data_IF_251798756513
#
_entry.id   IF_251798756513
#
_cell.length_a   1.000
_cell.length_b   1.000
_cell.length_c   1.000
_cell.angle_alpha   90.00
_cell.angle_beta   90.00
_cell.angle_gamma   90.00
#
_symmetry.space_group_name_H-M   'P 1'
#
loop_
_entity.id
_entity.type
_entity.pdbx_description
1 polymer ?
#
# COMPACT_ATOMS: atom_id res chain seq x y z
N UNK A 1 -38.69 -8.76 -38.71
CA UNK A 1 -37.36 -8.30 -39.03
C UNK A 1 -36.53 -7.34 -37.97
N UNK A 2 -37.18 -6.94 -36.85
CA UNK A 2 -37.04 -6.14 -35.69
C UNK A 2 -36.46 -7.49 -34.60
N UNK A 3 -36.54 -8.59 -34.24
CA UNK A 3 -36.29 -9.57 -33.71
C UNK A 3 -34.44 -10.46 -34.00
N UNK A 4 -34.55 -10.15 -35.06
CA UNK A 4 -32.82 -10.26 -35.47
C UNK A 4 -31.97 -9.39 -35.33
N UNK A 5 -32.60 -8.46 -35.14
CA UNK A 5 -31.67 -7.22 -34.11
C UNK A 5 -31.44 -6.82 -32.74
N UNK A 6 -31.99 -7.87 -32.13
CA UNK A 6 -31.97 -7.93 -30.88
C UNK A 6 -31.50 -9.22 -30.10
N UNK A 7 -31.26 -10.38 -30.64
CA UNK A 7 -30.34 -11.48 -30.64
C UNK A 7 -29.09 -11.13 -31.02
N UNK A 8 -28.71 -10.43 -31.68
CA UNK A 8 -27.23 -10.00 -32.20
C UNK A 8 -26.75 -8.94 -31.42
N UNK A 9 -27.58 -8.00 -30.48
CA UNK A 9 -27.85 -7.46 -29.10
C UNK A 9 -27.39 -8.62 -28.17
N UNK A 10 -27.83 -9.02 -27.95
CA UNK A 10 -27.49 -10.34 -26.62
C UNK A 10 -26.57 -10.90 -26.62
N UNK A 11 -26.56 -11.60 -27.85
CA UNK A 11 -24.90 -12.35 -28.19
C UNK A 11 -23.48 -11.22 -27.88
N UNK A 12 -23.61 -10.56 -27.98
CA UNK A 12 -22.10 -9.34 -28.06
C UNK A 12 -22.25 -9.45 -26.80
N UNK A 13 -23.32 -8.77 -26.41
CA UNK A 13 -22.91 -8.69 -24.75
C UNK A 13 -22.67 -9.77 -23.54
N UNK A 14 -22.89 -11.22 -24.66
CA UNK A 14 -23.05 -12.13 -23.41
C UNK A 14 -21.08 -12.70 -23.68
N UNK A 15 -20.89 -12.16 -24.97
CA UNK A 15 -19.53 -12.63 -25.39
C UNK A 15 -18.31 -11.63 -24.38
N UNK A 16 -18.86 -10.44 -24.75
CA UNK A 16 -18.21 -9.35 -23.63
C UNK A 16 -18.51 -9.69 -22.28
N UNK A 17 -18.96 -10.30 -21.97
CA UNK A 17 -19.34 -10.61 -20.31
C UNK A 17 -18.16 -11.28 -20.03
N UNK A 18 -18.41 -12.55 -20.97
CA UNK A 18 -17.11 -13.41 -20.86
C UNK A 18 -16.00 -13.37 -20.70
N UNK A 19 -15.62 -12.66 -22.07
CA UNK A 19 -14.47 -12.06 -21.96
C UNK A 19 -13.89 -11.56 -21.51
N UNK A 20 -15.09 -10.66 -20.69
CA UNK A 20 -14.31 -9.10 -19.28
C UNK A 20 -14.27 -10.35 -17.86
N UNK A 21 -15.16 -11.60 -17.44
CA UNK A 21 -15.24 -11.76 -16.74
C UNK A 21 -13.78 -12.53 -16.50
N UNK A 22 -13.10 -13.43 -17.93
CA UNK A 22 -12.00 -14.45 -18.06
C UNK A 22 -11.08 -13.34 -17.37
N UNK A 23 -10.95 -12.31 -18.30
CA UNK A 23 -9.70 -11.45 -18.49
C UNK A 23 -9.28 -10.88 -16.73
N UNK A 24 -10.54 -10.25 -16.39
CA UNK A 24 -10.48 -9.61 -14.86
C UNK A 24 -10.22 -11.26 -14.38
N UNK A 25 -10.58 -12.22 -13.81
CA UNK A 25 -10.77 -13.66 -13.22
C UNK A 25 -8.90 -13.64 -13.34
N UNK A 26 -8.04 -13.81 -14.91
CA UNK A 26 -6.68 -13.92 -15.42
C UNK A 26 -5.67 -12.90 -14.74
N UNK A 27 -6.54 -11.89 -14.54
CA UNK A 27 -5.38 -10.79 -13.98
C UNK A 27 -5.37 -10.88 -12.21
N UNK A 28 -6.49 -11.01 -11.72
CA UNK A 28 -6.70 -11.21 -10.23
C UNK A 28 -5.07 -12.71 -9.58
N UNK A 29 -5.90 -14.05 -10.87
CA UNK A 29 -4.54 -14.85 -9.89
C UNK A 29 -3.38 -14.65 -10.84
N UNK A 30 -3.21 -13.71 -11.98
CA UNK A 30 -1.75 -13.34 -12.14
C UNK A 30 -1.52 -12.13 -10.38
N UNK A 31 -2.32 -11.89 -10.41
CA UNK A 31 -1.23 -10.69 -9.50
C UNK A 31 -1.50 -11.54 -8.05
N UNK A 32 -1.76 -12.23 -7.51
CA UNK A 32 -1.70 -12.92 -6.22
C UNK A 32 -0.45 -14.03 -6.93
N UNK A 33 -0.41 -14.73 -8.00
CA UNK A 33 1.10 -15.47 -8.78
C UNK A 33 2.22 -14.37 -8.57
N UNK A 34 2.08 -13.28 -9.32
CA UNK A 34 2.75 -12.78 -8.71
C UNK A 34 3.51 -11.93 -7.15
N UNK A 35 2.83 -11.71 -5.94
CA UNK A 35 2.94 -11.71 -5.18
C UNK A 35 3.61 -12.86 -4.54
N UNK A 36 3.11 -13.65 -4.93
CA UNK A 36 3.38 -15.05 -4.38
C UNK A 36 5.30 -15.74 -4.84
N UNK A 37 5.60 -15.20 -6.13
CA UNK A 37 6.83 -15.60 -6.49
C UNK A 37 7.85 -14.09 -6.13
N UNK A 38 7.51 -12.90 -5.70
CA UNK A 38 7.69 -11.90 -4.94
C UNK A 38 7.93 -12.35 -3.04
N UNK A 39 7.51 -12.81 -3.12
CA UNK A 39 7.40 -13.30 -1.50
C UNK A 39 8.31 -14.47 -1.26
N UNK A 40 8.31 -15.63 -2.10
CA UNK A 40 9.74 -16.76 -2.32
C UNK A 40 10.56 -15.92 -2.97
N UNK A 41 10.71 -15.08 -3.94
CA UNK A 41 11.85 -14.38 -3.86
C UNK A 41 12.74 -13.48 -3.06
N UNK A 42 11.79 -12.97 -2.24
CA UNK A 42 12.29 -12.09 -1.11
C UNK A 42 12.76 -13.17 0.42
N UNK A 43 11.88 -14.25 0.28
CA UNK A 43 12.25 -15.54 1.49
C UNK A 43 13.99 -16.19 0.72
N UNK A 44 14.37 -16.91 -0.47
CA UNK A 44 15.37 -17.15 -0.64
C UNK A 44 16.47 -15.99 -1.20
N UNK A 45 16.35 -14.94 -1.19
CA UNK A 45 17.23 -13.42 -1.03
C UNK A 45 17.33 -13.29 0.16
N UNK A 46 17.01 -13.78 1.77
CA UNK A 46 16.75 -13.26 2.56
C UNK A 46 17.65 -14.51 3.54
N UNK A 47 17.88 -15.71 2.88
CA UNK A 47 18.28 -16.81 3.52
C UNK A 47 19.82 -16.49 4.24
N UNK A 48 21.10 -15.95 3.49
CA UNK A 48 22.10 -16.01 3.81
C UNK A 48 22.10 -15.31 5.15
N UNK A 49 21.38 -14.27 4.98
CA UNK A 49 21.58 -12.78 6.05
C UNK A 49 20.86 -14.28 7.23
N UNK A 50 19.65 -14.36 7.08
CA UNK A 50 18.90 -15.33 8.97
C UNK A 50 19.58 -16.32 8.93
N UNK A 51 20.37 -17.34 8.26
CA UNK A 51 21.62 -18.50 8.75
C UNK A 51 22.65 -17.56 9.60
N UNK A 52 23.14 -16.35 9.06
CA UNK A 52 24.57 -15.88 9.72
C UNK A 52 23.79 -14.81 10.91
N UNK A 53 22.58 -14.51 11.48
CA UNK A 53 22.14 -13.51 12.23
C UNK A 53 21.40 -14.43 13.07
N UNK A 54 20.40 -15.07 12.32
CA UNK A 54 19.57 -15.93 13.48
C UNK A 54 18.80 -15.04 13.92
N UNK A 55 18.11 -15.70 15.33
CA UNK A 55 17.30 -14.91 16.01
C UNK A 55 17.95 -14.32 17.24
N UNK A 56 19.34 -14.03 17.20
CA UNK A 56 20.18 -13.15 17.89
C UNK A 56 19.87 -11.52 16.79
N UNK A 57 20.06 -11.42 15.26
CA UNK A 57 19.23 -10.38 15.00
C UNK A 57 18.55 -9.52 15.93
N UNK A 58 17.21 -9.68 16.09
CA UNK A 58 16.29 -9.41 16.62
C UNK A 58 16.51 -8.44 18.34
N UNK A 59 17.93 -8.67 18.79
CA UNK A 59 18.29 -8.40 20.09
C UNK A 59 18.91 -7.75 19.97
N UNK A 60 19.99 -7.72 18.80
CA UNK A 60 21.80 -7.04 18.52
C UNK A 60 21.30 -5.74 18.66
N UNK A 61 21.88 -4.51 18.96
CA UNK A 61 21.98 -3.13 18.87
C UNK A 61 22.73 -2.47 18.35
N UNK A 62 24.00 -3.67 18.10
CA UNK A 62 25.05 -3.54 17.12
C UNK A 62 24.91 -3.38 15.51
N UNK A 63 25.53 -2.15 15.29
CA UNK A 63 25.49 -1.99 13.48
C UNK A 63 26.84 -1.63 13.12
N UNK A 64 27.52 -2.35 12.35
CA UNK A 64 28.97 -2.45 11.83
C UNK A 64 29.30 -2.96 10.74
N UNK A 65 29.48 -1.89 9.62
CA UNK A 65 29.47 -2.38 8.58
C UNK A 65 31.04 -2.81 7.96
N UNK A 66 31.87 -2.64 8.96
CA UNK A 66 33.35 -2.92 8.46
C UNK A 66 33.46 -4.49 9.11
N UNK A 67 32.61 -4.47 9.85
CA UNK A 67 32.94 -5.86 10.92
C UNK A 67 31.83 -7.10 10.39
N UNK A 68 30.92 -6.47 9.29
CA UNK A 68 29.51 -7.07 9.27
C UNK A 68 29.11 -7.71 10.06
N UNK A 69 28.29 -6.78 10.98
CA UNK A 69 27.73 -7.09 12.22
C UNK A 69 26.75 -6.50 12.24
N UNK A 70 25.20 -7.12 11.99
CA UNK A 70 24.07 -5.92 11.44
C UNK A 70 23.24 -6.59 12.59
N UNK A 71 23.16 -5.89 13.36
CA UNK A 71 21.58 -5.77 14.60
C UNK A 71 20.20 -5.16 14.35
N UNK A 72 19.35 -5.69 14.27
CA UNK A 72 18.33 -5.22 13.91
C UNK A 72 17.19 -4.47 15.18
N UNK A 73 18.03 -4.59 16.27
CA UNK A 73 16.85 -3.91 17.68
C UNK A 73 16.86 -2.72 17.39
N UNK A 74 18.03 -2.17 17.22
CA UNK A 74 17.76 -0.62 16.79
C UNK A 74 16.64 0.44 15.69
N UNK A 75 16.43 -0.68 14.41
CA UNK A 75 15.74 -0.24 13.25
C UNK A 75 14.22 -0.79 13.54
N UNK A 76 14.05 -1.69 14.22
CA UNK A 76 13.23 -2.14 14.90
C UNK A 76 11.92 -0.84 16.19
N UNK A 77 13.35 -1.02 16.89
CA UNK A 77 12.80 0.17 17.82
C UNK A 77 12.16 1.74 17.20
N UNK A 78 13.52 2.06 16.78
CA UNK A 78 13.11 3.07 15.71
C UNK A 78 11.57 3.30 15.17
N UNK A 79 11.50 2.09 14.27
CA UNK A 79 10.78 1.83 13.62
C UNK A 79 8.88 2.24 14.43
N UNK A 80 8.65 0.95 15.57
CA UNK A 80 7.82 1.23 16.73
C UNK A 80 7.73 2.66 17.18
N UNK A 81 8.95 3.21 17.68
CA UNK A 81 8.60 4.51 18.26
C UNK A 81 8.19 5.71 17.72
N UNK A 82 8.60 5.58 16.09
CA UNK A 82 8.33 6.81 15.36
C UNK A 82 6.85 6.43 15.28
N UNK A 83 6.41 5.38 14.89
CA UNK A 83 4.95 5.05 14.16
C UNK A 83 4.31 5.36 14.86
N UNK A 84 4.44 5.00 16.12
CA UNK A 84 3.61 5.24 17.75
C UNK A 84 3.09 6.89 17.62
N UNK A 85 4.62 7.75 17.85
CA UNK A 85 4.30 8.97 17.83
C UNK A 85 3.64 9.40 16.80
N UNK A 86 3.87 9.01 15.25
CA UNK A 86 3.31 9.97 14.33
C UNK A 86 1.79 9.11 14.09
N UNK A 87 1.24 8.24 14.77
CA UNK A 87 0.08 7.89 15.08
C UNK A 87 -1.31 8.24 16.49
N UNK A 88 0.22 9.32 17.45
CA UNK A 88 -0.12 9.84 18.43
C UNK A 88 -0.91 10.77 18.08
N UNK A 89 -0.36 12.10 17.12
CA UNK A 89 -0.26 12.89 16.75
C UNK A 89 -1.43 13.33 15.06
N UNK A 90 -1.20 12.23 14.52
CA UNK A 90 -1.78 12.03 12.84
C UNK A 90 -3.94 11.65 13.37
N UNK A 91 -3.78 10.68 14.05
CA UNK A 91 -4.75 10.45 14.35
C UNK A 91 -5.79 11.52 14.86
N UNK A 92 -5.63 12.53 15.92
CA UNK A 92 -6.79 13.51 16.69
C UNK A 92 -6.59 14.47 15.63
N UNK A 93 -5.39 14.86 14.89
CA UNK A 93 -5.30 15.87 13.70
C UNK A 93 -5.88 15.60 12.78
N UNK A 94 -6.41 14.29 12.11
CA UNK A 94 -7.28 13.75 11.53
C UNK A 94 -8.70 13.44 11.76
N UNK A 95 -8.86 13.82 12.68
CA UNK A 95 -10.33 13.26 13.43
C UNK A 95 -11.09 15.12 13.57
N UNK A 96 -10.07 15.63 13.72
CA UNK A 96 -10.41 17.69 14.18
C UNK A 96 -10.44 17.88 12.48
N UNK A 97 -9.77 17.34 11.50
CA UNK A 97 -9.90 17.67 10.29
C UNK A 97 -11.46 17.27 9.67
N UNK A 98 -11.65 15.88 9.54
CA UNK A 98 -13.10 15.40 9.08
C UNK A 98 -13.93 16.08 9.85
N UNK A 99 -14.04 16.31 11.53
CA UNK A 99 -14.78 16.92 11.86
C UNK A 99 -15.52 18.75 11.44
N UNK A 100 -14.21 19.25 11.22
CA UNK A 100 -14.49 20.05 10.61
C UNK A 100 -14.47 20.33 9.20
N UNK A 101 -14.79 19.58 8.36
CA UNK A 101 -15.19 19.46 6.93
C UNK A 101 -16.38 18.68 7.15
N UNK A 102 -17.02 18.00 8.18
CA UNK A 102 -18.47 17.57 7.94
C UNK A 102 -19.55 18.50 8.52
N UNK A 103 -18.88 19.16 9.74
CA UNK A 103 -20.12 19.82 10.51
C UNK A 103 -19.76 21.38 10.37
N UNK A 104 -18.54 21.65 10.24
CA UNK A 104 -18.12 23.01 10.44
C UNK A 104 -17.61 24.01 9.19
N UNK A 105 -17.17 23.70 8.34
CA UNK A 105 -16.53 24.06 7.06
C UNK A 105 -17.72 24.79 6.07
N UNK A 106 -17.41 25.68 5.66
CA UNK A 106 -18.43 26.53 4.70
C UNK A 106 -18.35 26.44 3.03
N UNK A 107 -19.29 25.86 2.48
CA UNK A 107 -19.39 25.49 1.72
C UNK A 107 -18.28 25.70 0.48
N UNK A 108 -17.88 26.89 0.03
CA UNK A 108 -16.70 27.42 -0.35
C UNK A 108 -15.70 26.65 -0.41
N UNK A 109 -15.46 26.24 0.78
CA UNK A 109 -13.78 25.72 1.32
C UNK A 109 -13.83 24.68 1.39
N UNK A 110 -14.45 23.73 1.21
CA UNK A 110 -15.11 22.17 1.26
C UNK A 110 -14.51 21.90 0.29
N UNK A 111 -14.52 21.87 -1.16
CA UNK A 111 -13.71 21.82 -2.40
C UNK A 111 -12.61 21.41 -2.70
N UNK A 112 -11.92 23.34 -2.24
CA UNK A 112 -10.59 23.28 -2.53
C UNK A 112 -9.56 22.77 -1.16
N UNK A 113 -10.21 22.58 -0.07
CA UNK A 113 -9.39 22.14 1.05
C UNK A 113 -9.67 20.63 0.71
N UNK A 114 -10.87 19.77 0.26
CA UNK A 114 -11.00 18.50 0.17
C UNK A 114 -9.63 18.11 -0.86
N UNK A 115 -9.59 18.92 -1.49
CA UNK A 115 -8.61 18.72 -3.28
C UNK A 115 -7.33 18.23 -2.81
N UNK A 116 -7.01 19.66 -1.76
CA UNK A 116 -5.40 19.73 -1.28
C UNK A 116 -5.29 18.43 -0.61
N UNK A 117 -6.22 17.84 0.63
CA UNK A 117 -5.64 16.77 1.35
C UNK A 117 -5.85 15.65 0.42
N UNK A 118 -6.32 15.29 -0.86
CA UNK A 118 -6.49 14.30 -1.58
C UNK A 118 -4.86 14.40 -2.12
N UNK A 119 -4.75 15.46 -2.81
CA UNK A 119 -3.48 15.61 -3.60
C UNK A 119 -2.00 15.18 -1.99
N UNK A 120 -2.05 15.54 -1.48
CA UNK A 120 -0.72 16.14 -0.26
C UNK A 120 -0.88 14.33 0.01
N UNK A 121 -2.38 13.31 -0.28
CA UNK A 121 -2.14 11.95 -0.18
C UNK A 121 -1.72 11.31 -1.45
N UNK A 122 -1.86 11.50 -2.57
CA UNK A 122 -1.23 11.15 -3.76
C UNK A 122 0.39 11.98 -3.81
N UNK A 123 0.88 12.25 -3.01
CA UNK A 123 2.32 12.65 -3.09
C UNK A 123 3.19 11.79 -3.02
N UNK A 124 4.01 10.92 -4.07
CA UNK A 124 4.45 9.57 -3.65
C UNK A 124 5.65 9.99 -2.17
N UNK A 125 5.85 8.94 -1.49
CA UNK A 125 6.57 8.60 -0.17
C UNK A 125 8.34 9.16 -0.47
N UNK A 126 8.82 9.01 -1.85
CA UNK A 126 10.16 9.82 -1.57
C UNK A 126 10.22 10.81 -1.70
N UNK A 127 9.22 11.72 -2.25
CA UNK A 127 9.41 13.28 -2.30
C UNK A 127 9.05 13.75 -0.33
N UNK A 128 8.85 13.17 0.01
CA UNK A 128 8.88 13.48 1.78
C UNK A 128 9.99 13.25 2.16
N UNK A 129 10.59 12.08 1.80
CA UNK A 129 11.95 11.66 2.05
C UNK A 129 13.13 11.99 1.95
N UNK A 130 13.17 12.95 0.98
CA UNK A 130 14.32 13.57 0.30
C UNK A 130 15.30 14.75 0.83
N UNK A 131 14.57 15.60 1.98
CA UNK A 131 14.65 16.74 2.62
C UNK A 131 15.96 16.43 3.56
#
# INVERSE_FOLDING_TARGET
MSRQISDVRLSVHFLADLLFKNITRFFAFLVLLLLAGISVSLFIGSLPAIRQFGFGFIANPAWNPVTEEFGGLVPIFGTIVTSAIALLIAVPVSFGIALFLTEMCPPWLKRPVGTAIELLAGIPSIIYGMW
#
